data_IF_741045460833
#
_entry.id   IF_741045460833
#
_cell.length_a   1.000
_cell.length_b   1.000
_cell.length_c   1.000
_cell.angle_alpha   90.00
_cell.angle_beta   90.00
_cell.angle_gamma   90.00
#
_symmetry.space_group_name_H-M   'P 1'
#
loop_
_entity.id
_entity.type
_entity.pdbx_description
1 polymer ?
#
# COMPACT_ATOMS: atom_id res chain seq x y z
N UNK A 1 10.29 1.42 6.78
CA UNK A 1 10.43 1.33 5.92
C UNK A 1 9.75 1.93 4.70
N UNK A 2 9.91 2.59 3.80
CA UNK A 2 8.46 3.29 3.09
C UNK A 2 7.65 2.46 2.18
N UNK A 3 8.81 1.28 1.72
CA UNK A 3 8.72 0.28 0.65
C UNK A 3 8.08 0.55 -0.34
N UNK A 4 8.37 -0.12 -2.05
CA UNK A 4 8.30 0.27 -3.08
C UNK A 4 6.71 0.94 -3.67
N UNK A 5 6.62 1.82 -3.93
CA UNK A 5 5.30 3.07 -4.58
C UNK A 5 5.96 3.13 -5.46
N UNK A 6 4.32 3.17 -6.63
CA UNK A 6 4.21 3.56 -7.94
C UNK A 6 4.01 5.01 -7.48
N UNK A 7 4.41 6.26 -8.51
CA UNK A 7 4.16 7.41 -8.42
C UNK A 7 3.57 7.78 -9.15
N UNK A 8 3.21 9.41 -9.62
CA UNK A 8 2.90 9.92 -10.68
C UNK A 8 4.63 10.96 -10.92
N UNK A 9 4.36 11.49 -11.97
CA UNK A 9 5.86 12.71 -12.43
C UNK A 9 5.38 13.95 -11.71
N UNK A 10 6.34 14.99 -12.16
CA UNK A 10 5.85 16.13 -11.44
C UNK A 10 5.17 17.14 -11.91
N UNK A 11 4.12 16.23 -12.68
CA UNK A 11 3.06 17.56 -13.30
C UNK A 11 2.07 17.82 -12.57
N UNK A 12 1.19 19.00 -12.62
CA UNK A 12 0.21 19.25 -12.46
C UNK A 12 -0.66 19.13 -13.05
N UNK A 13 -2.15 17.90 -13.15
CA UNK A 13 -2.85 17.79 -14.46
C UNK A 13 -4.49 18.34 -13.81
N UNK A 14 -5.13 18.68 -14.26
CA UNK A 14 -6.47 18.64 -14.14
C UNK A 14 -7.22 17.72 -15.00
N UNK A 15 -7.44 16.10 -14.06
CA UNK A 15 -8.70 15.28 -14.91
C UNK A 15 -9.94 15.51 -14.78
N UNK A 16 -10.80 15.98 -15.74
CA UNK A 16 -12.19 16.09 -16.20
C UNK A 16 -13.06 14.51 -16.35
N UNK A 17 -14.25 14.34 -15.05
CA UNK A 17 -14.80 13.16 -15.71
C UNK A 17 -15.39 13.28 -16.79
N UNK A 18 -15.17 11.69 -17.32
CA UNK A 18 -16.07 11.23 -18.49
C UNK A 18 -14.96 11.75 -19.32
N UNK A 19 -13.70 12.94 -19.72
CA UNK A 19 -12.90 12.84 -20.90
C UNK A 19 -11.75 11.86 -20.96
N UNK A 20 -10.94 11.78 -21.85
CA UNK A 20 -9.71 10.93 -21.95
C UNK A 20 -8.83 11.80 -21.94
N UNK A 21 -7.75 10.39 -20.82
CA UNK A 21 -6.42 10.86 -20.79
C UNK A 21 -5.56 9.96 -21.27
N UNK A 22 -4.24 9.96 -21.39
CA UNK A 22 -3.32 9.46 -22.10
C UNK A 22 -2.52 8.98 -21.21
N UNK A 23 -2.19 8.13 -20.58
CA UNK A 23 -1.34 7.37 -19.30
C UNK A 23 0.36 6.64 -20.17
N UNK A 24 1.38 7.14 -19.65
CA UNK A 24 2.91 6.86 -20.42
C UNK A 24 3.74 6.58 -19.11
N UNK A 25 4.41 5.99 -19.82
CA UNK A 25 5.58 5.55 -18.19
C UNK A 25 6.77 5.40 -18.73
N UNK A 26 7.17 6.18 -19.67
CA UNK A 26 8.20 6.39 -20.67
C UNK A 26 8.81 7.93 -20.65
N UNK A 27 9.78 8.14 -19.70
CA UNK A 27 10.18 9.41 -19.69
C UNK A 27 9.98 10.38 -20.79
N UNK A 28 10.92 9.63 -21.60
CA UNK A 28 10.70 10.39 -23.25
C UNK A 28 9.13 10.65 -23.95
N UNK A 29 8.58 10.31 -23.50
CA UNK A 29 6.91 10.30 -23.46
C UNK A 29 6.88 11.58 -22.57
N UNK A 30 6.70 11.78 -21.85
CA UNK A 30 6.61 13.06 -20.78
C UNK A 30 6.62 14.19 -21.30
N UNK A 31 5.02 14.51 -21.45
CA UNK A 31 4.82 16.11 -21.46
C UNK A 31 3.29 16.15 -20.88
N UNK A 32 3.38 17.71 -21.05
CA UNK A 32 1.92 18.22 -20.11
C UNK A 32 0.53 17.64 -20.51
N UNK A 33 0.36 17.08 -21.68
CA UNK A 33 -0.65 16.71 -22.19
C UNK A 33 -0.88 15.05 -22.01
N UNK A 34 0.33 14.24 -21.41
CA UNK A 34 0.26 13.02 -21.26
C UNK A 34 0.38 12.42 -19.33
N UNK A 35 -0.32 11.94 -19.05
CA UNK A 35 0.03 11.70 -17.25
C UNK A 35 0.98 10.31 -17.18
N UNK A 36 2.14 10.58 -16.73
CA UNK A 36 3.29 10.38 -16.50
C UNK A 36 3.09 9.17 -15.32
N UNK A 37 3.22 8.01 -15.58
CA UNK A 37 2.94 7.23 -13.94
C UNK A 37 4.59 6.26 -14.09
N UNK A 38 5.58 6.74 -13.13
CA UNK A 38 6.56 5.85 -12.58
C UNK A 38 6.61 4.66 -12.40
N UNK A 39 6.40 3.89 -13.78
CA UNK A 39 6.38 2.25 -13.93
C UNK A 39 6.40 1.80 -14.94
N UNK A 40 7.94 1.28 -15.26
CA UNK A 40 8.53 0.64 -16.60
C UNK A 40 7.25 -0.21 -16.78
N UNK A 41 6.85 -0.93 -16.39
CA UNK A 41 5.82 -2.27 -16.88
C UNK A 41 4.44 -1.75 -17.02
N UNK A 42 4.04 -0.56 -17.17
CA UNK A 42 3.03 0.16 -17.23
C UNK A 42 2.16 -0.43 -17.98
N UNK A 43 2.33 -0.72 -19.55
CA UNK A 43 1.75 -1.33 -20.36
C UNK A 43 1.65 -2.67 -20.93
N UNK A 44 3.30 -3.48 -20.16
CA UNK A 44 3.45 -4.36 -20.16
C UNK A 44 2.13 -5.58 -19.50
N UNK A 45 1.84 -5.00 -18.06
CA UNK A 45 0.66 -5.83 -16.98
C UNK A 45 -0.90 -4.97 -17.01
N UNK A 46 -0.83 -3.81 -17.87
CA UNK A 46 -2.13 -3.42 -17.98
C UNK A 46 -2.74 -3.34 -19.17
N UNK A 47 -3.95 -3.79 -19.30
CA UNK A 47 -4.63 -3.21 -20.28
C UNK A 47 -5.66 -3.22 -20.01
N UNK A 48 -6.85 -3.51 -21.72
CA UNK A 48 -8.51 -2.91 -21.17
C UNK A 48 -9.42 -3.46 -20.08
N UNK A 49 -9.41 -2.71 -19.45
CA UNK A 49 -10.54 -2.73 -18.19
C UNK A 49 -10.20 -3.08 -16.75
N UNK A 50 -8.96 -2.86 -16.54
CA UNK A 50 -8.20 -2.32 -15.78
C UNK A 50 -8.53 -1.09 -15.39
N UNK A 51 -8.29 -0.64 -13.62
CA UNK A 51 -8.53 0.61 -13.49
C UNK A 51 -6.83 0.80 -12.93
N UNK A 52 -6.71 2.34 -13.22
CA UNK A 52 -5.75 3.02 -12.02
C UNK A 52 -5.95 3.80 -11.12
N UNK A 53 -5.90 3.90 -9.83
CA UNK A 53 -6.30 4.55 -9.05
C UNK A 53 -5.56 5.84 -8.67
N UNK A 54 -4.82 6.96 -8.67
CA UNK A 54 -4.37 8.19 -8.35
C UNK A 54 -4.36 8.71 -6.97
N UNK A 55 -4.05 9.18 -6.37
CA UNK A 55 -4.30 10.13 -4.70
C UNK A 55 -4.85 9.25 -4.39
N UNK A 56 -4.42 8.63 -3.88
CA UNK A 56 -5.27 7.61 -2.46
C UNK A 56 -6.68 7.23 -3.06
N UNK A 57 -6.99 6.77 -4.26
CA UNK A 57 -7.85 6.56 -5.12
C UNK A 57 -8.97 7.80 -5.32
N UNK A 58 -8.68 8.89 -4.54
CA UNK A 58 -9.32 10.56 -5.44
C UNK A 58 -9.80 10.26 -6.83
N UNK A 59 -8.85 9.79 -7.68
CA UNK A 59 -8.83 10.35 -9.14
C UNK A 59 -8.93 8.47 -9.49
N UNK A 60 -10.34 8.25 -10.15
CA UNK A 60 -9.70 6.85 -11.19
C UNK A 60 -10.11 6.91 -12.87
N UNK A 61 -8.92 6.09 -13.03
CA UNK A 61 -9.22 5.76 -14.77
C UNK A 61 -9.54 4.58 -14.72
N UNK A 62 -10.20 4.38 -15.84
CA UNK A 62 -10.17 2.92 -16.58
C UNK A 62 -9.71 3.36 -18.16
N UNK A 63 -9.06 2.06 -17.77
CA UNK A 63 -7.88 1.48 -19.67
C UNK A 63 -9.11 0.97 -20.24
N UNK A 64 -9.03 1.68 -21.68
CA UNK A 64 -9.87 1.89 -23.01
C UNK A 64 -9.15 1.15 -23.64
N UNK A 65 -8.11 1.08 -23.70
CA UNK A 65 -6.81 0.70 -25.31
C UNK A 65 -5.70 0.76 -24.53
N UNK A 66 -4.76 -0.14 -24.92
CA UNK A 66 -3.17 -0.59 -24.56
C UNK A 66 -2.20 -0.39 -26.00
N UNK A 67 -1.98 0.72 -26.32
CA UNK A 67 -1.16 0.76 -27.77
C UNK A 67 0.50 0.71 -27.59
N UNK A 68 1.05 -0.30 -26.44
CA UNK A 68 2.14 -0.80 -26.14
C UNK A 68 2.97 0.53 -25.67
N UNK A 69 3.11 1.63 -26.28
CA UNK A 69 4.22 2.25 -25.51
C UNK A 69 3.31 3.52 -24.61
N UNK A 70 1.84 3.43 -24.44
CA UNK A 70 0.73 4.22 -23.53
C UNK A 70 -0.55 3.53 -23.82
N UNK A 71 -1.02 4.21 -22.39
CA UNK A 71 -2.65 3.40 -22.23
C UNK A 71 -3.79 4.70 -22.54
N UNK A 72 -4.55 4.27 -22.97
CA UNK A 72 -5.52 5.48 -23.44
C UNK A 72 -6.67 4.87 -22.75
N UNK A 73 -6.58 6.22 -21.32
CA UNK A 73 -7.98 6.04 -20.41
C UNK A 73 -8.63 6.81 -20.43
N UNK A 74 -10.38 6.42 -19.54
CA UNK A 74 -11.51 7.36 -19.53
C UNK A 74 -10.90 7.70 -18.02
N UNK A 75 -11.25 8.82 -17.77
CA UNK A 75 -11.29 9.48 -16.63
C UNK A 75 -13.10 9.25 -15.83
N UNK A 76 -12.97 8.40 -14.88
CA UNK A 76 -14.36 7.85 -14.40
C UNK A 76 -14.43 8.80 -13.46
N UNK A 77 -14.04 9.18 -12.30
CA UNK A 77 -13.65 10.18 -10.81
C UNK A 77 -12.16 10.84 -11.50
N UNK A 78 -12.90 12.44 -11.60
CA UNK A 78 -11.96 13.25 -11.70
C UNK A 78 -11.31 13.99 -10.93
N UNK A 79 -10.39 14.71 -10.89
CA UNK A 79 -9.41 15.37 -9.65
C UNK A 79 -8.37 16.79 -10.43
N UNK A 80 -7.95 17.04 -9.32
CA UNK A 80 -6.39 17.78 -9.30
C UNK A 80 -5.34 16.91 -9.25
N UNK A 81 -4.17 16.67 -10.49
CA UNK A 81 -3.41 16.01 -10.09
C UNK A 81 -2.29 16.80 -9.66
N UNK A 82 -1.25 16.58 -8.13
CA UNK A 82 -0.38 17.60 -8.15
C UNK A 82 0.67 16.07 -7.90
N UNK A 83 2.46 17.18 -8.18
CA UNK A 83 3.55 16.32 -8.44
C UNK A 83 3.43 15.01 -7.23
N UNK A 84 3.79 13.82 -7.76
CA UNK A 84 4.72 12.59 -6.88
C UNK A 84 3.35 12.29 -6.42
N UNK A 85 1.90 11.92 -6.74
CA UNK A 85 1.32 11.28 -6.14
C UNK A 85 1.06 10.01 -6.40
N UNK A 86 0.36 8.97 -5.06
CA UNK A 86 0.65 7.40 -5.22
C UNK A 86 -0.58 7.27 -6.62
N UNK A 87 -0.07 6.02 -7.02
CA UNK A 87 -0.60 5.45 -8.22
C UNK A 87 -1.22 4.09 -7.32
N UNK A 88 -2.11 2.76 -7.48
CA UNK A 88 -2.80 1.88 -6.98
C UNK A 88 -3.31 1.27 -8.82
N UNK A 89 -2.39 -0.03 -8.25
CA UNK A 89 -3.17 -1.07 -9.44
C UNK A 89 -3.84 -2.03 -9.15
N UNK A 90 -5.15 -1.78 -8.82
CA UNK A 90 -6.24 -2.84 -7.88
C UNK A 90 -6.15 -4.38 -9.21
N UNK A 91 -5.62 -5.46 -8.38
CA UNK A 91 -5.47 -6.42 -9.10
C UNK A 91 -4.24 -6.94 -9.79
N UNK A 92 -3.64 -5.68 -9.65
CA UNK A 92 -2.10 -6.38 -10.46
C UNK A 92 -0.96 -6.70 -9.68
N UNK A 93 -0.60 -7.82 -9.84
CA UNK A 93 1.16 -8.00 -8.63
C UNK A 93 2.15 -7.21 -9.43
N UNK A 94 2.43 -6.16 -8.91
CA UNK A 94 3.23 -5.49 -9.52
C UNK A 94 4.64 -5.49 -9.51
N UNK A 95 5.38 -5.50 -10.55
CA UNK A 95 6.92 -5.92 -10.52
C UNK A 95 8.00 -4.84 -10.06
N UNK A 96 7.78 -4.85 -8.80
CA UNK A 96 8.72 -3.97 -7.87
C UNK A 96 9.47 -4.91 -6.96
N UNK A 97 10.86 -4.44 -6.80
CA UNK A 97 11.76 -5.02 -5.46
C UNK A 97 10.97 -4.52 -4.21
N UNK A 98 10.95 -6.10 -3.14
CA UNK A 98 10.14 -6.12 -2.02
C UNK A 98 10.85 -4.93 -1.34
N UNK A 99 12.01 -4.31 -1.39
CA UNK A 99 13.33 -3.76 -0.86
C UNK A 99 14.09 -2.75 -1.65
N UNK A 100 13.43 -1.34 -1.57
CA UNK A 100 14.05 -0.20 -2.16
C UNK A 100 15.50 -0.29 -2.11
N UNK A 101 16.44 0.61 -3.04
CA UNK A 101 17.66 1.34 -2.49
C UNK A 101 17.49 2.10 -1.52
N UNK A 102 15.96 2.76 -1.29
CA UNK A 102 15.85 3.43 -0.09
C UNK A 102 15.74 2.89 1.34
N UNK A 103 15.04 1.89 0.81
CA UNK A 103 14.73 1.04 2.24
C UNK A 103 16.05 0.43 2.77
N UNK A 104 16.86 0.28 1.68
CA UNK A 104 18.51 -0.42 2.36
C UNK A 104 19.05 0.47 3.17
N UNK A 105 18.77 1.54 3.19
CA UNK A 105 19.76 2.90 3.72
C UNK A 105 19.11 2.78 4.99
N UNK A 106 17.99 2.92 5.37
CA UNK A 106 16.22 3.02 6.38
C UNK A 106 17.03 2.17 6.98
N UNK A 107 16.63 0.76 6.29
CA UNK A 107 17.03 -0.42 7.46
C UNK A 107 18.83 -0.50 7.55
N UNK A 108 19.92 0.46 7.14
CA UNK A 108 21.20 0.13 8.16
C UNK A 108 21.41 1.00 9.19
N UNK A 109 20.27 2.37 8.61
CA UNK A 109 20.50 3.55 9.72
C UNK A 109 19.89 2.89 11.04
N UNK A 110 18.74 1.77 10.88
CA UNK A 110 17.79 1.43 11.96
C UNK A 110 18.45 0.45 12.29
N UNK A 111 19.70 -0.44 12.02
CA UNK A 111 20.60 -1.25 12.41
C UNK A 111 21.89 0.08 13.39
N UNK A 112 22.43 0.92 12.71
CA UNK A 112 23.44 1.61 13.54
C UNK A 112 22.46 2.34 14.81
N UNK A 113 21.40 3.16 15.18
CA UNK A 113 20.56 3.48 16.20
C UNK A 113 19.88 2.53 16.97
N UNK A 114 20.16 1.46 16.81
CA UNK A 114 19.58 -0.18 17.37
C UNK A 114 18.29 -0.04 17.87
N UNK A 115 17.48 0.52 16.55
CA UNK A 115 15.71 0.38 16.90
C UNK A 115 15.51 -1.13 17.68
N UNK A 116 14.59 -0.76 18.48
CA UNK A 116 13.70 -2.35 18.61
C UNK A 116 12.98 -3.25 17.79
N UNK A 117 12.78 -2.47 16.47
CA UNK A 117 11.37 -2.83 15.54
C UNK A 117 11.27 -2.47 14.57
N UNK A 118 10.91 -2.52 13.46
CA UNK A 118 11.10 -2.22 11.82
C UNK A 118 10.14 -2.53 11.55
N UNK A 119 8.82 -1.84 10.50
CA UNK A 119 7.94 -2.20 9.79
C UNK A 119 8.13 -1.72 8.69
N UNK A 120 8.06 -2.92 7.86
CA UNK A 120 8.11 -3.15 6.60
C UNK A 120 6.68 -2.85 5.86
N UNK A 121 6.79 -1.79 5.21
CA UNK A 121 5.68 -1.25 3.84
C UNK A 121 5.56 -1.92 2.67
N UNK A 122 4.28 -2.16 2.07
CA UNK A 122 4.14 -3.14 0.94
C UNK A 122 4.47 -4.15 0.78
N UNK A 123 4.19 -4.91 1.96
CA UNK A 123 5.09 -5.76 1.84
C UNK A 123 3.81 -7.05 0.88
N UNK A 124 4.52 -8.30 -0.04
CA UNK A 124 4.05 -9.12 -0.72
C UNK A 124 3.90 -10.05 -0.28
N UNK A 125 5.28 -10.99 0.01
CA UNK A 125 5.75 -12.37 0.18
C UNK A 125 6.73 -12.45 1.14
N UNK A 126 6.30 -13.46 1.83
CA UNK A 126 8.02 -13.79 2.77
C UNK A 126 9.43 -13.39 2.38
N UNK A 127 9.49 -13.80 1.22
CA UNK A 127 10.58 -13.72 0.61
C UNK A 127 11.75 -12.70 1.16
N UNK A 128 10.87 -10.91 0.73
CA UNK A 128 11.51 -10.30 1.88
C UNK A 128 11.54 -9.57 2.71
N UNK A 129 10.67 -10.39 3.91
CA UNK A 129 10.86 -10.94 5.17
C UNK A 129 12.33 -11.61 5.54
N UNK A 130 12.31 -12.44 4.82
CA UNK A 130 13.19 -13.02 5.20
C UNK A 130 15.17 -12.64 4.76
N UNK A 131 14.88 -11.49 3.49
CA UNK A 131 16.48 -10.47 3.27
C UNK A 131 16.33 -10.16 4.21
N UNK A 132 15.52 -9.25 4.85
CA UNK A 132 15.81 -8.39 5.97
C UNK A 132 16.30 -8.59 7.23
N UNK A 133 15.80 -10.57 7.63
CA UNK A 133 15.95 -11.10 8.93
C UNK A 133 17.71 -10.95 8.92
N UNK A 134 18.23 -11.69 7.45
CA UNK A 134 19.46 -12.11 6.80
C UNK A 134 20.58 -11.10 7.01
N UNK A 135 19.84 -9.55 6.55
CA UNK A 135 20.93 -8.07 6.79
C UNK A 135 20.78 -8.21 8.43
N UNK A 136 19.95 -8.27 9.13
CA UNK A 136 20.01 -7.94 10.30
C UNK A 136 21.02 -9.34 11.11
N UNK A 137 20.66 -10.11 11.05
CA UNK A 137 21.46 -11.56 11.35
C UNK A 137 22.66 -11.20 11.05
N UNK A 138 23.07 -10.94 10.02
CA UNK A 138 24.77 -11.24 9.99
C UNK A 138 25.50 -9.67 10.49
N UNK A 139 24.65 -8.80 11.05
CA UNK A 139 25.24 -7.56 11.76
C UNK A 139 24.67 -7.99 13.30
N UNK A 140 24.58 -9.60 13.65
CA UNK A 140 24.58 -10.20 15.06
C UNK A 140 23.31 -9.26 15.71
N UNK A 141 22.36 -8.75 14.73
CA UNK A 141 21.35 -7.64 15.68
C UNK A 141 19.42 -8.79 15.55
N UNK A 142 18.98 -8.05 16.37
CA UNK A 142 17.34 -9.17 16.74
C UNK A 142 16.88 -8.12 16.70
N UNK A 143 16.15 -7.39 15.67
CA UNK A 143 15.24 -6.23 15.25
C UNK A 143 14.17 -7.12 15.33
N UNK A 144 13.10 -6.85 15.82
CA UNK A 144 11.61 -7.34 15.62
C UNK A 144 11.19 -6.72 13.83
N UNK A 145 10.57 -8.12 13.50
CA UNK A 145 9.89 -7.15 12.12
C UNK A 145 8.68 -7.15 12.40
N UNK A 146 7.73 -5.95 11.62
CA UNK A 146 6.01 -5.95 11.59
C UNK A 146 6.18 -6.08 10.03
N UNK A 147 5.41 -6.75 9.73
CA UNK A 147 4.55 -6.71 8.47
C UNK A 147 3.22 -5.75 7.88
N UNK A 148 3.52 -4.86 7.54
CA UNK A 148 2.01 -3.98 7.27
C UNK A 148 1.56 -4.92 5.91
N UNK A 149 0.13 -5.40 5.69
CA UNK A 149 -0.18 -5.91 4.92
C UNK A 149 -1.48 -4.55 4.37
N UNK A 150 -0.78 -3.90 2.89
CA UNK A 150 -1.38 -2.90 2.84
C UNK A 150 -1.89 -3.21 1.05
N UNK A 151 -1.68 -4.45 0.74
CA UNK A 151 -2.07 -5.01 -1.10
C UNK A 151 -3.09 -6.26 -1.03
N UNK A 152 -3.40 -6.55 -1.84
CA UNK A 152 -4.06 -7.56 -2.15
C UNK A 152 -3.35 -9.30 -2.09
N UNK A 153 -2.01 -8.81 -2.66
CA UNK A 153 -0.56 -10.10 -3.00
C UNK A 153 -0.19 -10.26 -1.61
N UNK A 154 0.33 -9.19 -0.23
CA UNK A 154 -0.02 -9.56 0.79
C UNK A 154 -1.07 -10.19 1.62
N UNK A 155 -2.22 -10.22 1.42
CA UNK A 155 -4.06 -10.55 1.85
C UNK A 155 -3.12 -12.42 1.19
N UNK A 156 -3.10 -12.41 -0.40
CA UNK A 156 -2.80 -13.82 -0.86
C UNK A 156 -2.14 -14.59 -0.27
N UNK A 157 -0.85 -13.57 0.41
CA UNK A 157 0.31 -14.86 0.93
C UNK A 157 0.34 -14.49 2.40
N UNK A 158 -0.77 -14.18 3.12
CA UNK A 158 -0.64 -13.81 4.78
C UNK A 158 -0.16 -14.83 5.18
N UNK A 159 -0.68 -15.94 5.36
CA UNK A 159 -0.34 -17.44 6.14
C UNK A 159 1.48 -17.60 6.15
N UNK A 160 2.04 -17.09 5.01
CA UNK A 160 3.44 -17.54 4.93
C UNK A 160 4.21 -16.43 5.51
N UNK A 161 3.68 -14.98 5.41
CA UNK A 161 4.34 -13.80 5.49
C UNK A 161 4.04 -13.62 7.69
N UNK A 162 3.13 -14.39 7.91
CA UNK A 162 2.96 -14.48 9.56
C UNK A 162 3.58 -15.30 10.13
N UNK A 163 4.09 -16.28 9.16
CA UNK A 163 5.13 -17.44 9.83
C UNK A 163 6.33 -16.62 10.10
N UNK A 164 7.01 -15.68 9.51
CA UNK A 164 8.12 -15.34 9.08
C UNK A 164 8.40 -13.99 10.00
N UNK A 165 7.72 -13.54 10.15
CA UNK A 165 7.16 -12.22 11.35
C UNK A 165 7.19 -12.12 12.65
N UNK A 166 7.46 -10.89 13.24
CA UNK A 166 7.50 -11.06 14.58
C UNK A 166 5.76 -10.32 15.33
N UNK A 167 5.26 -9.53 14.12
CA UNK A 167 3.88 -9.10 14.21
C UNK A 167 3.59 -8.98 12.97
N UNK A 168 1.66 -8.25 12.76
CA UNK A 168 1.49 -7.67 11.96
C UNK A 168 1.05 -6.87 12.10
N UNK A 169 1.13 -5.32 11.03
CA UNK A 169 0.22 -4.34 11.03
C UNK A 169 -0.73 -4.35 10.16
N UNK A 170 -2.40 -4.21 10.44
CA UNK A 170 -3.17 -3.86 9.06
C UNK A 170 -3.68 -2.21 8.79
N UNK A 171 -2.54 -2.01 8.15
CA UNK A 171 -2.50 -0.32 7.49
C UNK A 171 -3.86 -0.19 6.37
N UNK A 172 -5.34 -0.24 7.15
CA UNK A 172 -6.45 0.22 6.54
C UNK A 172 -6.38 1.03 5.42
N UNK A 173 -5.78 1.92 5.68
CA UNK A 173 -5.50 3.11 4.84
C UNK A 173 -5.10 3.01 3.20
N UNK A 174 -4.10 1.97 3.21
CA UNK A 174 -3.61 1.64 2.26
C UNK A 174 -4.28 0.57 1.29
N UNK A 175 -4.49 -0.69 2.00
CA UNK A 175 -5.34 -1.76 2.21
C UNK A 175 -6.14 -1.39 1.62
N UNK A 176 -7.36 -0.47 2.03
CA UNK A 176 -8.61 -0.46 1.11
C UNK A 176 -8.65 0.53 0.10
N UNK A 177 -7.93 1.12 -0.21
CA UNK A 177 -7.77 1.17 -1.91
C UNK A 177 -7.51 0.04 -2.95
N UNK A 178 -6.78 -0.61 -2.05
CA UNK A 178 -6.00 -2.23 -3.12
C UNK A 178 -6.72 -3.39 -3.22
N UNK A 179 -7.79 -3.46 -1.99
CA UNK A 179 -9.06 -4.38 -2.51
C UNK A 179 -10.15 -3.41 -2.58
N UNK A 180 -11.50 -4.67 -2.57
CA UNK A 180 -12.77 -4.08 -2.58
C UNK A 180 -13.02 -3.88 -0.82
N UNK A 181 -13.32 -2.38 -0.65
CA UNK A 181 -13.60 -1.78 0.77
C UNK A 181 -14.34 -2.61 1.40
N UNK A 182 -15.46 -3.09 0.78
CA UNK A 182 -16.55 -4.24 1.78
C UNK A 182 -16.02 -5.33 2.16
N UNK A 183 -14.66 -5.78 1.60
CA UNK A 183 -13.96 -6.82 2.30
C UNK A 183 -12.76 -7.03 3.37
N UNK A 184 -12.36 -5.35 3.53
CA UNK A 184 -11.24 -5.04 4.60
C UNK A 184 -12.09 -5.54 5.67
N UNK A 185 -13.17 -5.12 6.23
CA UNK A 185 -13.64 -5.79 7.90
C UNK A 185 -13.30 -7.63 8.02
N UNK A 186 -13.69 -8.18 6.35
CA UNK A 186 -13.60 -9.72 6.60
C UNK A 186 -12.03 -9.73 6.87
N UNK A 187 -11.23 -9.15 5.75
CA UNK A 187 -9.68 -9.55 5.91
C UNK A 187 -9.41 -9.20 7.25
N UNK A 188 -9.67 -7.71 7.77
CA UNK A 188 -8.82 -7.94 9.11
C UNK A 188 -9.22 -8.88 10.35
N UNK A 189 -10.12 -9.32 10.10
CA UNK A 189 -10.44 -10.56 10.89
C UNK A 189 -9.98 -11.80 11.00
N UNK A 190 -9.98 -11.92 9.60
CA UNK A 190 -9.06 -13.29 9.09
C UNK A 190 -7.06 -12.92 9.25
N UNK A 191 -6.91 -11.40 8.97
CA UNK A 191 -5.63 -11.30 10.04
C UNK A 191 -5.44 -11.81 11.53
N UNK A 192 -6.29 -11.29 12.18
CA UNK A 192 -6.53 -11.14 13.67
C UNK A 192 -6.62 -12.91 14.09
N UNK A 193 -7.29 -13.42 13.31
CA UNK A 193 -7.71 -15.14 13.50
C UNK A 193 -5.99 -15.64 13.39
N UNK A 194 -5.32 -15.22 12.39
CA UNK A 194 -4.24 -15.72 12.20
C UNK A 194 -2.86 -15.17 13.13
N UNK A 195 -2.81 -14.01 13.65
CA UNK A 195 -1.90 -13.53 14.38
C UNK A 195 -2.57 -14.62 15.93
N UNK A 196 -3.32 -14.56 16.45
CA UNK A 196 -4.07 -15.13 17.43
C UNK A 196 -3.10 -17.09 17.07
N UNK A 197 -3.91 -17.07 16.30
CA UNK A 197 -3.39 -18.92 15.68
C UNK A 197 -1.95 -18.90 15.55
N UNK A 198 -0.90 -18.06 15.63
CA UNK A 198 0.28 -18.42 15.42
C UNK A 198 1.10 -17.45 16.32
N UNK A 199 0.26 -16.97 17.40
CA UNK A 199 1.43 -16.60 18.08
C UNK A 199 1.66 -15.25 18.09
N UNK A 200 1.18 -14.07 17.02
CA UNK A 200 2.14 -12.71 16.27
C UNK A 200 0.88 -11.64 17.02
N UNK A 201 2.03 -10.89 17.30
CA UNK A 201 1.60 -9.45 17.35
C UNK A 201 0.70 -8.60 16.30
N UNK A 202 -0.82 -8.39 16.47
CA UNK A 202 -1.53 -7.49 15.88
C UNK A 202 -1.35 -6.38 16.13
N UNK A 203 -0.98 -5.07 15.14
CA UNK A 203 -1.30 -3.86 14.95
C UNK A 203 -2.40 -3.69 13.99
N UNK A 204 -3.91 -2.71 14.18
CA UNK A 204 -4.94 -2.28 13.53
C UNK A 204 -4.73 -0.24 13.25
N UNK A 205 -3.95 -0.59 12.58
CA UNK A 205 -3.71 1.11 11.94
C UNK A 205 -4.29 1.50 10.82
N UNK A 206 -4.37 3.08 11.33
CA UNK A 206 -4.95 4.52 10.24
C UNK A 206 -6.84 4.63 10.26
N UNK A 207 -7.19 5.64 9.75
CA UNK A 207 -8.91 5.72 9.86
C UNK A 207 -9.56 5.73 11.31
N UNK A 208 -8.87 5.75 12.42
CA UNK A 208 -9.56 5.73 14.21
C UNK A 208 -9.95 6.69 14.68
N UNK A 209 -10.74 7.12 14.91
CA UNK A 209 -10.76 8.90 15.78
C UNK A 209 -10.50 9.93 14.99
N UNK A 210 -10.95 9.65 13.60
CA UNK A 210 -9.95 10.55 12.50
C UNK A 210 -10.77 12.26 12.87
N UNK A 211 -12.34 11.63 13.29
CA UNK A 211 -12.70 13.02 13.35
C UNK A 211 -13.08 13.80 14.56
N UNK A 212 -11.92 13.00 15.39
CA UNK A 212 -11.73 13.64 16.63
C UNK A 212 -10.13 14.52 16.81
N UNK A 213 -10.10 14.95 15.30
CA UNK A 213 -8.88 15.64 14.90
C UNK A 213 -9.60 17.21 14.91
N UNK A 214 -10.67 16.91 14.75
CA UNK A 214 -11.09 18.69 14.65
C UNK A 214 -12.81 18.68 15.83
N UNK A 215 -13.07 17.70 16.21
CA UNK A 215 -14.11 17.88 17.18
C UNK A 215 -13.60 17.08 18.62
N UNK A 216 -14.46 17.17 19.59
CA UNK A 216 -14.13 16.34 21.25
C UNK A 216 -14.39 15.22 21.05
N UNK A 217 -15.42 14.78 20.37
CA UNK A 217 -15.96 13.28 20.44
C UNK A 217 -15.98 12.50 19.49
N UNK A 218 -15.98 11.07 19.37
CA UNK A 218 -15.66 10.58 18.27
C UNK A 218 -17.10 10.36 17.49
N UNK A 219 -16.96 9.99 16.41
CA UNK A 219 -18.68 9.42 15.92
C UNK A 219 -18.99 7.70 16.88
N UNK A 220 -20.16 7.25 16.19
CA UNK A 220 -20.34 6.02 16.16
C UNK A 220 -19.94 5.23 15.71
N UNK A 221 -19.31 5.46 14.40
CA UNK A 221 -19.05 4.48 13.58
C UNK A 221 -17.28 3.91 14.39
N UNK A 222 -16.65 5.28 14.44
CA UNK A 222 -15.44 5.00 15.21
C UNK A 222 -15.23 4.16 16.81
N UNK A 223 -16.45 4.54 17.47
CA UNK A 223 -16.60 4.07 18.24
C UNK A 223 -16.52 2.32 17.99
N UNK A 224 -17.73 1.83 17.52
CA UNK A 224 -17.71 0.61 16.75
C UNK A 224 -16.44 0.27 16.54
N UNK A 225 -15.74 0.98 15.59
CA UNK A 225 -14.32 0.01 15.01
C UNK A 225 -13.21 0.19 15.64
N UNK A 226 -13.34 0.16 16.40
CA UNK A 226 -12.01 0.69 18.02
C UNK A 226 -13.08 -0.59 18.68
N UNK A 227 -13.92 -0.85 18.78
CA UNK A 227 -14.53 -1.98 20.01
C UNK A 227 -14.24 -3.25 19.03
N UNK A 228 -14.48 -3.00 17.67
CA UNK A 228 -14.36 -4.61 16.87
C UNK A 228 -13.15 -4.90 17.16
N UNK A 229 -11.85 -3.49 17.03
CA UNK A 229 -10.35 -3.83 16.62
C UNK A 229 -9.80 -4.92 18.22
N UNK A 230 -10.71 -3.98 19.08
CA UNK A 230 -10.68 -4.79 20.73
C UNK A 230 -11.15 -5.94 21.19
N UNK A 231 -12.41 -6.14 20.23
CA UNK A 231 -13.12 -7.71 20.23
C UNK A 231 -11.67 -9.10 19.62
N UNK A 232 -11.60 -8.27 18.59
CA UNK A 232 -10.63 -9.35 17.65
C UNK A 232 -8.92 -9.38 18.20
N UNK A 233 -8.93 -8.97 19.36
CA UNK A 233 -8.01 -9.27 20.21
C UNK A 233 -6.33 -8.68 19.98
N UNK A 234 -6.40 -7.25 19.11
CA UNK A 234 -5.43 -6.30 18.74
C UNK A 234 -4.81 -6.29 19.64
N UNK A 235 -3.07 -6.43 19.81
CA UNK A 235 -1.90 -6.26 20.43
C UNK A 235 -1.67 -4.40 20.43
N UNK A 236 -2.65 -3.86 19.95
CA UNK A 236 -2.00 -2.05 19.82
C UNK A 236 -3.25 -1.69 18.43
N UNK A 237 -3.58 -0.04 19.00
CA UNK A 237 -3.82 0.52 17.94
C UNK A 237 -3.33 1.50 17.63
N UNK A 238 -2.87 2.21 16.16
CA UNK A 238 -2.48 3.49 15.82
C UNK A 238 -3.50 4.39 15.10
N UNK A 239 -3.83 5.06 15.83
CA UNK A 239 -4.50 6.11 15.20
C UNK A 239 -3.98 7.22 14.21
#
# INVERSE_FOLDING_TARGET
TKGPEIRTGDQHMKLITGTQVRVVSDPELKDERHLFVDYPHLTEQLGQGNHILLDSGLVKLEILENHGDSLACRVLDGGTITPKRHVNLPGISVKLPGITLSDRKDLEFALEENVDVVALSFLRNRDTVLEVREMFRERGEQIKLIAKIENQEGVDNLEEIIQVTDGIMVARGDLGIEIDMEELPQIQRKIAYLCAKYGKRLIVATQMLESMMENPVPTRAEITDIANAVFEQSDAIML
#
